data_IF_355461137608
#
_entry.id   IF_355461137608
#
_cell.length_a   1.000
_cell.length_b   1.000
_cell.length_c   1.000
_cell.angle_alpha   90.00
_cell.angle_beta   90.00
_cell.angle_gamma   90.00
#
_symmetry.space_group_name_H-M   'P 1'
#
loop_
_entity.id
_entity.type
_entity.pdbx_description
1 polymer ?
#
# COMPACT_ATOMS: atom_id res chain seq x y z
N UNK A 1 10.64 -9.53 -13.03
CA UNK A 1 10.98 -8.41 -12.29
C UNK A 1 10.00 -8.39 -11.20
N UNK A 2 10.70 -8.58 -10.07
CA UNK A 2 9.87 -8.58 -8.26
C UNK A 2 9.57 -7.51 -8.03
N UNK A 3 8.31 -7.46 -8.18
CA UNK A 3 7.58 -5.95 -8.21
C UNK A 3 7.92 -5.58 -6.17
N UNK A 4 8.98 -6.05 -5.85
CA UNK A 4 8.78 -5.88 -4.22
C UNK A 4 9.00 -3.78 -3.85
N UNK A 5 8.06 -4.06 -3.28
CA UNK A 5 8.54 -2.20 -3.40
C UNK A 5 9.35 -2.10 -2.05
N UNK A 6 9.44 -0.96 -1.46
CA UNK A 6 10.57 -0.91 -0.89
C UNK A 6 10.27 -0.96 0.69
N UNK A 7 11.18 -1.04 1.79
CA UNK A 7 11.30 -1.36 3.21
C UNK A 7 10.49 -0.04 3.67
N UNK A 8 9.27 -0.22 4.53
CA UNK A 8 9.03 1.13 5.39
C UNK A 8 10.57 1.88 6.06
N UNK A 9 11.04 1.31 6.61
CA UNK A 9 12.12 1.92 6.84
C UNK A 9 13.23 2.91 6.12
N UNK A 10 13.46 2.58 4.65
CA UNK A 10 14.00 3.36 3.83
C UNK A 10 12.89 4.30 3.05
N UNK A 11 11.76 3.65 3.25
CA UNK A 11 10.44 5.04 3.04
C UNK A 11 10.92 6.30 4.64
N UNK A 12 10.81 5.78 5.59
CA UNK A 12 10.63 6.68 6.48
C UNK A 12 12.30 7.38 6.60
N UNK A 13 13.43 7.10 6.32
CA UNK A 13 14.70 7.38 5.92
C UNK A 13 14.48 8.67 4.68
N UNK A 14 13.58 8.45 3.81
CA UNK A 14 13.69 9.04 3.14
C UNK A 14 12.89 10.50 2.97
N UNK A 15 11.90 10.65 4.19
CA UNK A 15 11.21 11.75 4.77
C UNK A 15 11.67 12.37 5.51
N UNK A 16 12.76 11.73 6.31
CA UNK A 16 14.04 12.71 7.86
C UNK A 16 14.97 13.04 6.62
N UNK A 17 15.48 12.29 5.44
CA UNK A 17 16.91 13.35 5.22
C UNK A 17 15.88 14.40 4.17
N UNK A 18 14.93 14.36 3.59
CA UNK A 18 13.92 15.42 2.93
C UNK A 18 13.83 16.05 3.86
N UNK A 19 13.18 16.13 4.97
CA UNK A 19 13.06 17.71 5.62
C UNK A 19 14.30 17.95 6.49
N UNK A 20 15.60 17.12 6.77
CA UNK A 20 16.82 17.70 6.89
C UNK A 20 17.33 18.42 5.62
N UNK A 21 16.72 18.63 4.33
CA UNK A 21 17.27 19.34 3.29
C UNK A 21 17.86 19.07 2.30
N UNK A 22 18.05 17.40 2.11
CA UNK A 22 18.59 16.64 1.56
C UNK A 22 17.92 16.95 -0.08
N UNK A 23 18.63 17.13 -1.16
CA UNK A 23 17.85 16.66 -2.33
C UNK A 23 17.65 14.85 -2.90
N UNK A 24 16.81 15.03 -3.65
CA UNK A 24 16.32 13.21 -3.99
C UNK A 24 17.30 12.69 -4.17
N UNK A 25 18.49 13.09 -5.44
CA UNK A 25 19.46 13.03 -6.02
C UNK A 25 20.60 12.14 -4.27
N UNK A 26 20.91 12.85 -3.47
CA UNK A 26 21.53 12.44 -2.34
C UNK A 26 20.75 11.48 -1.32
N UNK A 27 19.80 11.31 -1.42
CA UNK A 27 18.55 10.92 -0.64
C UNK A 27 18.88 9.30 -1.52
N UNK A 28 18.77 9.08 -2.61
CA UNK A 28 18.97 7.92 -3.55
C UNK A 28 19.88 7.13 -3.68
N UNK A 29 21.04 8.45 -4.08
CA UNK A 29 22.42 7.51 -3.54
C UNK A 29 22.40 6.88 -1.85
N UNK A 30 22.04 7.65 -0.99
CA UNK A 30 22.47 7.17 0.39
C UNK A 30 21.72 6.16 0.51
N UNK A 31 20.35 5.36 0.24
CA UNK A 31 19.43 4.28 0.62
C UNK A 31 19.51 3.48 -0.27
N UNK A 32 20.12 3.44 -1.62
CA UNK A 32 20.49 2.74 -2.89
C UNK A 32 18.70 2.61 -3.17
N UNK A 33 18.38 3.14 -3.55
CA UNK A 33 17.09 3.14 -4.25
C UNK A 33 16.65 4.15 -5.33
N UNK A 34 15.79 4.18 -6.35
CA UNK A 34 15.92 5.26 -7.30
C UNK A 34 15.04 6.38 -7.23
N UNK A 35 15.71 7.64 -7.18
CA UNK A 35 15.43 9.10 -7.42
C UNK A 35 13.65 9.06 -7.47
N UNK A 36 13.27 8.20 -7.83
CA UNK A 36 11.63 8.05 -8.05
C UNK A 36 10.84 7.81 -6.91
N UNK A 37 11.29 6.86 -6.58
CA UNK A 37 11.04 5.91 -5.36
C UNK A 37 11.35 7.06 -3.68
N UNK A 38 12.23 7.43 -4.09
CA UNK A 38 12.65 8.72 -2.84
C UNK A 38 11.78 9.85 -2.47
N UNK A 39 11.12 10.12 -3.89
CA UNK A 39 10.11 11.13 -4.73
C UNK A 39 8.55 10.98 -4.00
N UNK A 40 8.40 9.72 -4.40
CA UNK A 40 6.92 8.73 -3.63
C UNK A 40 6.84 8.88 -2.37
N UNK A 41 8.14 8.72 -1.73
CA UNK A 41 7.77 8.31 -0.76
C UNK A 41 7.85 8.85 -0.16
N UNK A 42 8.18 10.49 0.17
CA UNK A 42 8.02 11.64 0.73
C UNK A 42 6.76 12.36 0.45
N UNK A 43 6.27 11.93 -0.81
CA UNK A 43 4.58 12.87 -0.87
C UNK A 43 3.76 11.58 -0.73
N UNK A 44 3.96 10.70 -0.68
CA UNK A 44 3.30 9.90 0.09
C UNK A 44 2.86 10.14 1.52
N UNK A 45 4.27 10.22 2.16
CA UNK A 45 4.08 10.71 3.59
C UNK A 45 2.89 12.35 3.37
N UNK A 46 3.42 13.08 2.84
CA UNK A 46 2.67 14.26 2.84
C UNK A 46 1.05 14.01 2.83
N UNK A 47 0.79 13.23 2.17
CA UNK A 47 -1.11 13.28 1.85
C UNK A 47 -1.36 12.06 2.62
N UNK A 48 -0.56 11.15 3.00
CA UNK A 48 -1.42 9.96 3.82
C UNK A 48 -0.56 9.81 4.85
N UNK A 49 0.27 10.72 5.37
CA UNK A 49 0.98 10.54 6.74
C UNK A 49 1.05 9.05 6.88
N UNK A 50 1.63 8.34 6.27
CA UNK A 50 2.10 6.90 6.50
C UNK A 50 3.35 6.37 5.79
N UNK A 51 4.10 6.05 6.16
CA UNK A 51 4.95 5.17 5.45
C UNK A 51 4.84 3.50 5.17
N UNK A 52 3.68 3.12 5.72
CA UNK A 52 3.14 2.14 4.76
C UNK A 52 2.96 1.85 3.10
N UNK A 53 2.44 1.11 2.33
CA UNK A 53 2.33 0.78 1.05
C UNK A 53 0.65 0.96 1.79
N UNK A 54 -0.02 2.05 0.31
CA UNK A 54 -1.37 1.76 0.28
C UNK A 54 -2.11 0.66 -0.28
N UNK A 55 -2.98 0.02 -0.04
CA UNK A 55 -3.93 -0.75 -0.22
C UNK A 55 -4.16 -0.09 -2.26
N UNK A 56 -3.51 -1.92 -2.48
CA UNK A 56 -3.65 -1.39 -4.39
C UNK A 56 -5.07 -1.06 -4.45
N UNK A 57 -5.66 -0.12 -5.24
CA UNK A 57 -6.62 0.50 -6.26
C UNK A 57 -6.71 -1.12 -7.46
N UNK A 58 -7.77 -1.65 -6.84
CA UNK A 58 -8.27 -2.29 -7.49
C UNK A 58 -10.11 -2.48 -8.05
N UNK A 59 -10.28 -3.06 -8.73
CA UNK A 59 -11.83 -2.95 -9.30
C UNK A 59 -12.55 -2.79 -8.13
N UNK A 60 -13.49 -2.13 -7.95
CA UNK A 60 -14.59 -1.76 -6.75
C UNK A 60 -15.23 -3.07 -7.22
N UNK A 61 -15.62 -3.79 -5.70
CA UNK A 61 -16.21 -4.67 -5.60
C UNK A 61 -17.92 -4.92 -5.97
N UNK A 62 -18.59 -5.40 -7.23
CA UNK A 62 -19.64 -5.25 -7.60
C UNK A 62 -20.90 -5.60 -6.80
N UNK A 63 -20.63 -6.14 -4.94
CA UNK A 63 -21.38 -6.75 -4.41
C UNK A 63 -21.24 -5.79 -3.21
N UNK A 64 -22.17 -5.68 -2.39
CA UNK A 64 -21.80 -4.81 -1.05
C UNK A 64 -21.19 -5.97 -0.13
N UNK A 65 -20.38 -5.79 0.47
CA UNK A 65 -20.03 -6.63 2.21
C UNK A 65 -21.09 -7.28 2.83
N UNK A 66 -22.10 -6.72 2.80
CA UNK A 66 -23.63 -7.59 3.33
C UNK A 66 -24.23 -8.19 2.69
N UNK A 67 -24.21 -7.86 1.11
CA UNK A 67 -24.66 -8.80 0.20
C UNK A 67 -23.71 -10.09 0.19
N UNK A 68 -22.77 -9.97 0.28
CA UNK A 68 -21.22 -11.05 0.35
C UNK A 68 -21.65 -12.09 1.57
N UNK A 69 -21.87 -11.30 2.09
CA UNK A 69 -22.41 -11.86 3.97
C UNK A 69 -23.95 -13.05 3.38
N UNK A 70 -24.95 -12.29 3.08
CA UNK A 70 -25.94 -12.74 2.87
C UNK A 70 -25.90 -14.35 2.19
N UNK A 71 -25.01 -13.70 0.59
CA UNK A 71 -25.12 -15.25 -0.32
C UNK A 71 -24.03 -16.20 0.41
N UNK A 72 -22.87 -15.78 1.21
CA UNK A 72 -22.48 -16.80 2.18
C UNK A 72 -22.69 -17.95 2.64
N UNK A 73 -24.67 -16.62 3.34
CA UNK A 73 -25.26 -17.61 4.50
C UNK A 73 -26.24 -18.10 3.73
N UNK A 74 -26.66 -18.41 2.58
CA UNK A 74 -27.42 -18.82 1.63
C UNK A 74 -27.03 -20.35 1.18
N UNK A 75 -26.05 -20.02 0.42
CA UNK A 75 -24.62 -21.16 0.25
C UNK A 75 -25.05 -22.35 1.27
N UNK A 76 -23.91 -21.77 2.49
CA UNK A 76 -24.32 -22.72 3.36
C UNK A 76 -24.99 -23.16 4.39
N UNK A 77 -26.29 -22.80 4.20
CA UNK A 77 -27.85 -23.32 4.65
C UNK A 77 -28.05 -24.35 3.48
N UNK A 78 -28.04 -23.91 1.75
CA UNK A 78 -28.55 -24.89 1.39
C UNK A 78 -27.66 -26.61 1.84
N UNK A 79 -26.19 -26.27 1.80
CA UNK A 79 -25.79 -27.32 1.86
C UNK A 79 -26.01 -28.57 3.03
N UNK A 80 -26.89 -27.46 4.01
CA UNK A 80 -27.06 -28.04 5.35
C UNK A 80 -28.21 -28.79 5.33
N UNK A 81 -29.37 -28.49 3.96
CA UNK A 81 -30.79 -29.09 3.54
C UNK A 81 -30.66 -30.20 2.58
N UNK A 82 -29.57 -30.52 1.99
CA UNK A 82 -28.97 -31.24 1.11
C UNK A 82 -28.80 -32.43 1.57
N UNK A 83 -28.47 -32.51 2.91
CA UNK A 83 -27.76 -34.00 3.19
C UNK A 83 -28.73 -34.65 4.51
#
# INVERSE_FOLDING_TARGET
MDKTSISEIKRGQSVVLREAGLKFAQIASKLKISQHCAKAAVERFHIHSTYHDLPRSGRPTTITPRAARHLKRLIQGQNRQSS
#
